data_IF_419384820793
#
_entry.id   IF_419384820793
#
_cell.length_a   1.000
_cell.length_b   1.000
_cell.length_c   1.000
_cell.angle_alpha   90.00
_cell.angle_beta   90.00
_cell.angle_gamma   90.00
#
_symmetry.space_group_name_H-M   'P 1'
#
loop_
_entity.id
_entity.type
_entity.pdbx_description
1 polymer ?
#
# COMPACT_ATOMS: atom_id res chain seq x y z
N UNK A 1 -12.16 4.40 53.62
CA UNK A 1 -11.47 4.41 51.94
C UNK A 1 -11.50 2.99 51.91
N UNK A 2 -12.63 2.34 51.36
CA UNK A 2 -12.24 0.59 50.72
C UNK A 2 -12.37 0.29 49.24
N UNK A 3 -12.27 1.67 48.62
CA UNK A 3 -12.29 1.77 47.02
C UNK A 3 -10.77 1.37 46.48
N UNK A 4 -9.85 1.95 47.26
CA UNK A 4 -8.15 1.02 46.95
C UNK A 4 -7.95 -0.50 46.65
N UNK A 5 -9.15 -1.38 47.34
CA UNK A 5 -9.02 -2.66 47.53
C UNK A 5 -9.55 -3.20 46.05
N UNK A 6 -10.25 -2.80 45.94
CA UNK A 6 -11.01 -2.62 44.43
C UNK A 6 -9.69 -2.22 43.33
N UNK A 7 -9.53 -1.15 43.35
CA UNK A 7 -8.87 -0.34 42.34
C UNK A 7 -7.50 -0.65 41.93
N UNK A 8 -6.56 -1.08 43.06
CA UNK A 8 -5.04 -1.48 43.10
C UNK A 8 -5.55 -2.78 42.05
N UNK A 9 -6.35 -3.98 42.20
CA UNK A 9 -6.53 -5.16 41.64
C UNK A 9 -7.21 -5.26 40.17
N UNK A 10 -8.06 -4.10 40.00
CA UNK A 10 -8.58 -3.77 38.81
C UNK A 10 -7.57 -3.54 37.91
N UNK A 11 -6.59 -2.43 38.32
CA UNK A 11 -5.32 -1.61 37.33
C UNK A 11 -4.59 -2.72 36.90
N UNK A 12 -4.12 -3.70 37.65
CA UNK A 12 -3.23 -5.06 37.70
C UNK A 12 -3.73 -6.06 36.82
N UNK A 13 -5.20 -6.47 37.09
CA UNK A 13 -5.97 -7.04 35.68
C UNK A 13 -5.82 -6.35 34.60
N UNK A 14 -6.08 -5.29 34.49
CA UNK A 14 -6.13 -4.31 33.50
C UNK A 14 -4.24 -4.52 32.33
N UNK A 15 -3.73 -3.73 33.50
CA UNK A 15 -2.15 -3.51 32.88
C UNK A 15 -1.95 -5.58 32.17
N UNK A 16 -2.02 -6.66 32.74
CA UNK A 16 -1.62 -8.09 32.86
C UNK A 16 -2.72 -8.17 31.37
N UNK A 17 -3.67 -8.24 31.18
CA UNK A 17 -4.84 -8.04 29.86
C UNK A 17 -3.89 -7.57 28.55
N UNK A 18 -3.25 -6.06 28.93
CA UNK A 18 -2.77 -5.24 28.09
C UNK A 18 -1.20 -5.62 27.36
N UNK A 19 -0.50 -6.22 28.73
CA UNK A 19 0.78 -6.89 27.99
C UNK A 19 0.09 -8.52 27.62
N UNK A 20 -0.67 -8.82 27.43
CA UNK A 20 -1.22 -10.04 27.66
C UNK A 20 -1.38 -10.09 25.98
N UNK A 21 -2.40 -9.33 25.48
CA UNK A 21 -2.77 -8.74 23.95
C UNK A 21 -1.67 -8.40 23.01
N UNK A 22 -0.62 -7.31 23.88
CA UNK A 22 0.26 -7.08 23.08
C UNK A 22 1.44 -7.93 22.55
N UNK A 23 1.55 -8.89 23.52
CA UNK A 23 2.69 -9.89 22.84
C UNK A 23 1.87 -11.13 21.87
N UNK A 24 0.69 -11.17 22.03
CA UNK A 24 -0.25 -11.88 20.80
C UNK A 24 -0.08 -11.28 19.76
N UNK A 25 -0.58 -10.00 19.53
CA UNK A 25 -0.39 -9.30 18.56
C UNK A 25 0.92 -9.05 17.94
N UNK A 26 2.37 -9.27 18.74
CA UNK A 26 3.46 -9.02 18.16
C UNK A 26 3.65 -10.45 17.24
N UNK A 27 2.87 -11.25 18.15
CA UNK A 27 3.75 -13.21 17.88
C UNK A 27 2.31 -13.21 16.89
N UNK A 28 1.36 -12.66 16.14
CA UNK A 28 0.60 -12.75 15.04
C UNK A 28 0.76 -12.38 13.93
N UNK A 29 2.12 -11.76 14.05
CA UNK A 29 3.16 -11.53 12.40
C UNK A 29 2.29 -10.46 11.79
N UNK A 30 1.57 -9.89 12.13
CA UNK A 30 1.05 -8.62 11.89
C UNK A 30 2.25 -7.79 10.75
N UNK A 31 3.15 -7.82 11.17
CA UNK A 31 4.57 -7.35 10.39
C UNK A 31 5.19 -8.17 9.26
N UNK A 32 4.67 -9.31 8.44
CA UNK A 32 4.88 -9.59 8.01
C UNK A 32 4.16 -9.03 6.24
N UNK A 33 3.03 -8.78 6.61
CA UNK A 33 2.27 -7.51 5.43
C UNK A 33 2.78 -6.17 5.19
N UNK A 34 3.93 -5.68 6.00
CA UNK A 34 4.56 -4.73 6.14
C UNK A 34 5.32 -4.15 5.05
N UNK A 35 5.61 -5.55 4.21
CA UNK A 35 6.37 -5.83 2.50
C UNK A 35 5.33 -5.68 1.77
N UNK A 36 4.59 -4.26 1.63
CA UNK A 36 3.40 -3.82 0.96
C UNK A 36 4.03 -3.54 -0.50
N UNK A 37 2.81 -3.74 -1.31
CA UNK A 37 2.91 -3.12 -2.80
C UNK A 37 4.08 -2.19 -3.13
N UNK A 38 4.94 -1.71 -2.71
CA UNK A 38 6.14 -1.18 -2.60
C UNK A 38 7.24 -1.59 -3.89
N UNK A 39 7.50 -2.72 -3.66
CA UNK A 39 7.91 -3.32 -5.57
C UNK A 39 6.77 -3.54 -6.35
N UNK A 40 5.64 -3.65 -6.04
CA UNK A 40 4.63 -3.67 -7.52
C UNK A 40 5.08 -2.05 -8.57
N UNK A 41 5.36 -1.49 -7.76
CA UNK A 41 4.85 0.21 -8.45
C UNK A 41 6.35 0.45 -9.15
N UNK A 42 7.67 0.09 -8.87
CA UNK A 42 8.89 -0.50 -9.41
C UNK A 42 8.86 -0.94 -10.72
N UNK A 43 7.99 -1.87 -10.86
CA UNK A 43 8.34 -3.13 -11.55
C UNK A 43 7.03 -2.82 -12.72
N UNK A 44 6.12 -2.45 -12.48
CA UNK A 44 4.46 -2.20 -13.14
C UNK A 44 5.10 -2.09 -14.71
N UNK A 45 5.93 -1.16 -15.19
CA UNK A 45 6.66 -0.73 -16.26
C UNK A 45 7.04 -2.31 -17.41
N UNK A 46 7.57 -3.22 -16.18
CA UNK A 46 7.80 -4.66 -17.07
C UNK A 46 6.68 -5.53 -17.29
N UNK A 47 5.79 -5.12 -17.07
CA UNK A 47 4.59 -6.09 -16.92
C UNK A 47 3.80 -6.58 -18.35
N UNK A 48 4.33 -7.81 -19.16
CA UNK A 48 4.03 -7.66 -20.53
C UNK A 48 2.41 -6.98 -20.94
N UNK A 49 1.25 -7.12 -19.89
CA UNK A 49 0.16 -6.93 -19.76
C UNK A 49 0.31 -4.96 -19.83
N UNK A 50 0.77 -4.47 -19.85
CA UNK A 50 0.81 -3.27 -19.90
C UNK A 50 1.63 -2.41 -20.80
N UNK A 51 2.90 -3.30 -21.60
CA UNK A 51 3.24 -3.23 -22.92
C UNK A 51 2.54 -3.32 -23.88
N UNK A 52 1.60 -4.82 -23.63
CA UNK A 52 0.68 -5.03 -24.56
C UNK A 52 -0.31 -3.60 -25.10
N UNK A 53 -0.55 -3.33 -24.16
CA UNK A 53 -2.01 -2.04 -23.84
C UNK A 53 -1.27 -0.37 -24.61
N UNK A 54 0.16 -0.84 -24.26
CA UNK A 54 0.61 0.75 -24.94
C UNK A 54 1.26 0.61 -26.53
N UNK A 55 0.87 -0.69 -26.70
CA UNK A 55 1.68 -0.79 -28.19
C UNK A 55 -0.05 -0.60 -29.22
N UNK A 56 -1.04 -1.02 -28.28
CA UNK A 56 -2.52 -1.15 -28.79
C UNK A 56 -2.76 0.36 -29.21
N UNK A 57 -2.69 1.44 -27.73
CA UNK A 57 -2.87 2.44 -27.62
C UNK A 57 -2.03 3.30 -28.98
N UNK A 58 -0.91 3.21 -29.28
CA UNK A 58 0.43 3.49 -29.78
C UNK A 58 -0.40 2.94 -31.76
N UNK A 59 -0.88 1.89 -31.90
CA UNK A 59 -1.26 1.72 -33.28
C UNK A 59 -2.85 2.82 -33.63
N UNK A 60 -3.41 2.69 -32.01
CA UNK A 60 -4.60 3.11 -32.48
C UNK A 60 -4.81 4.70 -32.43
N UNK A 61 -3.94 5.65 -32.66
CA UNK A 61 -3.48 6.79 -32.99
C UNK A 61 -3.03 6.96 -34.47
N UNK A 62 -3.53 6.72 -35.19
CA UNK A 62 -2.74 7.56 -36.38
C UNK A 62 -1.95 8.73 -36.12
N UNK A 63 -0.06 9.01 -36.94
CA UNK A 63 0.43 10.28 -36.25
C UNK A 63 -0.68 11.33 -37.31
N UNK A 64 -0.94 12.34 -36.65
CA UNK A 64 -1.40 13.23 -36.83
C UNK A 64 -0.69 13.95 -38.26
N UNK A 65 -0.70 14.08 -39.23
CA UNK A 65 0.06 14.51 -40.09
C UNK A 65 -0.17 16.26 -39.79
N UNK A 66 1.31 16.40 -39.66
CA UNK A 66 1.54 17.85 -39.43
C UNK A 66 1.41 18.35 -40.77
N UNK A 67 0.07 18.62 -41.45
CA UNK A 67 -0.09 18.96 -42.44
C UNK A 67 1.19 20.29 -42.94
N UNK A 68 1.16 20.08 -43.75
CA UNK A 68 2.42 20.91 -44.61
C UNK A 68 1.49 22.41 -44.75
N UNK A 69 2.47 23.47 -43.68
CA UNK A 69 2.33 25.25 -44.45
C UNK A 69 3.66 25.35 -44.24
N UNK A 70 4.18 25.22 -45.45
CA UNK A 70 5.46 26.29 -45.71
C UNK A 70 4.06 27.18 -46.72
N UNK A 71 4.23 28.61 -46.18
CA UNK A 71 3.90 29.56 -47.20
C UNK A 71 5.44 30.17 -47.74
N UNK A 72 5.15 29.49 -49.27
CA UNK A 72 6.25 30.44 -50.02
C UNK A 72 6.07 32.19 -50.20
N UNK A 73 6.95 32.78 -49.75
CA UNK A 73 6.84 34.20 -50.25
C UNK A 73 8.73 35.16 -49.89
#
# INVERSE_FOLDING_TARGET
>A
MPALYIMIPAALLLVAIAIYVFFWAVDSGQYDDMEGPAHSILFDDEDPRHQAAQNEASRSNPPLQQDESKPDA
#
